data_IF_316935791062
#
_entry.id   IF_316935791062
#
_cell.length_a   1.000
_cell.length_b   1.000
_cell.length_c   1.000
_cell.angle_alpha   90.00
_cell.angle_beta   90.00
_cell.angle_gamma   90.00
#
_symmetry.space_group_name_H-M   'P 1'
#
loop_
_entity.id
_entity.type
_entity.pdbx_description
1 polymer ?
#
# COMPACT_ATOMS: atom_id res chain seq x y z
N UNK A 1 -9.86 36.29 54.02
CA UNK A 1 -8.59 35.35 53.04
C UNK A 1 -9.32 34.38 52.58
N UNK A 2 -9.27 34.72 51.61
CA UNK A 2 -9.36 33.26 50.30
C UNK A 2 -8.80 33.50 49.18
N UNK A 3 -7.60 32.83 48.99
CA UNK A 3 -6.58 32.67 47.92
C UNK A 3 -7.29 31.80 46.76
N UNK A 4 -7.33 32.63 45.96
CA UNK A 4 -7.95 32.15 44.51
C UNK A 4 -6.65 31.70 43.63
N UNK A 5 -6.58 30.66 43.75
CA UNK A 5 -4.72 29.98 43.06
C UNK A 5 -4.91 29.54 41.50
N UNK A 6 -5.01 30.28 40.49
CA UNK A 6 -4.89 30.47 38.87
C UNK A 6 -4.57 29.05 39.06
N UNK A 7 -4.76 28.34 38.40
CA UNK A 7 -4.29 27.11 37.18
C UNK A 7 -3.08 27.53 36.78
N UNK A 8 -1.86 26.71 36.40
CA UNK A 8 -0.81 27.64 35.60
C UNK A 8 -1.17 26.92 34.56
N UNK A 9 -1.15 27.40 33.08
CA UNK A 9 -0.29 27.55 32.30
C UNK A 9 0.15 26.41 31.68
N UNK A 10 -0.57 25.04 31.39
CA UNK A 10 0.45 24.23 30.85
C UNK A 10 1.14 24.39 29.36
N UNK A 11 2.17 24.76 28.96
CA UNK A 11 2.80 24.78 27.96
C UNK A 11 2.95 23.62 27.01
N UNK A 12 1.55 23.25 26.37
CA UNK A 12 1.40 22.04 25.25
C UNK A 12 2.79 22.50 24.40
N UNK A 13 3.58 21.51 24.49
CA UNK A 13 4.90 21.15 22.93
C UNK A 13 4.35 21.50 21.72
N UNK A 14 4.50 21.91 20.97
CA UNK A 14 3.75 21.61 19.42
C UNK A 14 4.19 20.61 19.37
N UNK A 15 3.04 19.34 18.65
CA UNK A 15 2.81 18.09 18.32
C UNK A 15 3.88 18.57 16.79
N UNK A 16 4.86 17.72 16.48
CA UNK A 16 5.71 17.88 15.55
C UNK A 16 4.29 17.01 14.41
N UNK A 17 4.16 17.83 13.58
CA UNK A 17 3.04 17.62 12.32
C UNK A 17 4.01 16.64 11.77
N UNK A 18 4.04 15.59 11.51
CA UNK A 18 4.75 14.42 10.92
C UNK A 18 4.26 14.90 9.45
N UNK A 19 5.54 15.49 8.70
CA UNK A 19 5.20 15.58 7.21
C UNK A 19 4.26 14.51 7.11
N UNK A 20 3.50 14.56 6.28
CA UNK A 20 2.49 12.88 6.10
C UNK A 20 3.15 12.91 5.10
N UNK A 21 3.69 11.82 4.61
CA UNK A 21 4.71 11.25 3.54
C UNK A 21 2.80 11.31 2.35
N UNK A 22 3.17 12.01 1.27
CA UNK A 22 2.24 11.60 0.43
C UNK A 22 2.13 10.17 0.08
N UNK A 23 1.55 9.61 0.46
CA UNK A 23 1.59 7.56 0.06
C UNK A 23 0.12 7.99 -1.08
N UNK A 24 0.67 7.07 -2.58
CA UNK A 24 0.09 6.53 -3.35
C UNK A 24 -0.50 5.42 -3.56
N UNK A 25 -1.23 4.98 -4.04
CA UNK A 25 -1.72 2.97 -3.84
C UNK A 25 -1.87 3.05 -5.30
N UNK A 26 -0.93 2.05 -6.39
CA UNK A 26 -0.73 1.49 -7.14
C UNK A 26 -1.69 0.27 -7.48
N UNK A 27 -2.34 -0.18 -7.81
CA UNK A 27 -3.05 -1.30 -8.24
C UNK A 27 -2.74 -1.96 -9.22
N UNK A 28 -2.42 -3.38 -9.66
CA UNK A 28 -1.63 -4.20 -11.08
C UNK A 28 -2.23 -5.51 -10.78
N UNK A 29 -2.43 -6.10 -12.11
CA UNK A 29 -3.33 -6.95 -12.10
C UNK A 29 -2.07 -8.26 -12.64
N UNK A 30 -2.01 -9.53 -12.34
CA UNK A 30 -1.34 -10.73 -12.84
C UNK A 30 -2.38 -11.60 -13.80
N UNK A 31 -2.29 -11.75 -15.17
CA UNK A 31 -3.38 -12.50 -15.51
C UNK A 31 -2.57 -13.65 -16.30
N UNK A 32 -3.46 -14.82 -15.65
CA UNK A 32 -2.63 -16.50 -16.01
C UNK A 32 -4.20 -17.47 -16.85
N UNK A 33 -3.52 -18.70 -17.29
CA UNK A 33 -4.32 -19.65 -17.94
C UNK A 33 -5.04 -20.81 -17.04
N UNK A 34 -5.26 -20.48 -15.48
CA UNK A 34 -5.76 -21.54 -14.68
C UNK A 34 -4.37 -22.95 -14.88
N UNK A 35 -3.07 -22.24 -15.10
CA UNK A 35 -2.09 -23.26 -15.25
C UNK A 35 -0.92 -23.03 -14.48
N UNK A 36 -0.96 -22.13 -13.96
CA UNK A 36 0.21 -21.45 -13.09
C UNK A 36 -0.31 -21.33 -11.43
N UNK A 37 0.79 -22.22 -10.70
CA UNK A 37 0.35 -22.23 -9.21
C UNK A 37 0.62 -21.10 -8.79
N UNK A 38 0.36 -20.41 -7.91
CA UNK A 38 0.17 -19.15 -6.96
C UNK A 38 1.39 -18.80 -6.47
N UNK A 39 2.24 -19.69 -5.83
CA UNK A 39 3.78 -18.95 -5.86
C UNK A 39 4.18 -18.19 -6.91
N UNK A 40 4.16 -19.37 -7.99
CA UNK A 40 4.55 -18.36 -9.79
C UNK A 40 4.40 -16.89 -9.98
N UNK A 41 2.68 -17.32 -9.93
CA UNK A 41 1.94 -15.28 -9.77
C UNK A 41 2.67 -14.48 -8.79
N UNK A 42 3.01 -14.90 -7.55
CA UNK A 42 3.34 -13.63 -6.46
C UNK A 42 4.43 -13.32 -7.03
N UNK A 43 5.59 -14.27 -7.29
CA UNK A 43 7.19 -13.94 -7.89
C UNK A 43 7.17 -13.11 -9.06
N UNK A 44 5.70 -13.31 -10.15
CA UNK A 44 5.69 -12.09 -11.01
C UNK A 44 5.26 -11.52 -10.85
N UNK A 45 4.60 -11.34 -9.73
CA UNK A 45 3.91 -9.74 -8.98
C UNK A 45 5.03 -9.12 -8.12
N UNK A 46 5.58 -9.72 -7.62
CA UNK A 46 6.88 -9.41 -6.93
C UNK A 46 7.63 -8.48 -7.55
N UNK A 47 8.24 -9.55 -8.57
CA UNK A 47 9.01 -8.93 -9.80
C UNK A 47 8.54 -8.09 -10.58
N UNK A 48 7.29 -7.30 -11.35
CA UNK A 48 7.04 -6.25 -11.73
C UNK A 48 6.73 -5.13 -10.64
N UNK A 49 6.31 -5.61 -9.61
CA UNK A 49 6.34 -4.07 -8.53
C UNK A 49 7.78 -3.82 -8.33
N UNK A 50 8.79 -4.66 -8.05
CA UNK A 50 10.42 -4.08 -8.00
C UNK A 50 10.41 -3.24 -9.30
N UNK A 51 9.93 -3.51 -10.87
CA UNK A 51 9.71 -3.03 -11.54
C UNK A 51 9.30 -1.16 -12.14
N UNK A 52 7.48 -1.43 -11.47
CA UNK A 52 7.26 -0.06 -11.11
C UNK A 52 7.97 0.85 -10.33
N UNK A 53 8.66 0.32 -9.22
CA UNK A 53 8.85 1.09 -8.13
C UNK A 53 10.49 1.05 -8.02
N UNK A 54 10.98 1.02 -9.56
CA UNK A 54 12.85 1.25 -9.27
C UNK A 54 13.28 2.27 -9.15
N UNK A 55 12.21 3.25 -9.35
CA UNK A 55 12.75 4.91 -9.05
C UNK A 55 11.87 5.29 -7.78
N UNK A 56 11.34 4.94 -7.16
CA UNK A 56 11.05 5.17 -6.01
C UNK A 56 11.78 4.87 -3.99
N UNK A 57 12.18 5.64 -3.54
CA UNK A 57 13.23 6.16 -2.41
C UNK A 57 12.01 5.33 -1.60
N UNK A 58 11.03 5.38 -1.42
CA UNK A 58 10.07 4.05 -0.40
C UNK A 58 8.91 3.36 -0.81
N UNK A 59 8.98 2.45 -0.91
CA UNK A 59 7.54 1.42 -1.61
C UNK A 59 7.81 0.09 -0.56
N UNK A 60 6.04 -0.24 -0.45
CA UNK A 60 5.76 -1.20 0.42
C UNK A 60 6.12 -2.29 -0.59
N UNK A 61 5.83 -3.80 -0.27
CA UNK A 61 5.76 -4.79 -1.11
C UNK A 61 4.12 -5.22 -1.54
N UNK A 62 4.29 -5.45 -2.94
CA UNK A 62 2.74 -5.60 -3.06
C UNK A 62 1.61 -6.77 -2.23
N UNK A 63 0.73 -6.56 -1.60
CA UNK A 63 -0.22 -7.53 -1.01
C UNK A 63 -1.21 -7.97 -2.27
N UNK A 64 -1.66 -9.15 -2.07
CA UNK A 64 -2.87 -9.92 -2.96
C UNK A 64 -4.05 -9.39 -2.34
N UNK A 65 -5.27 -8.83 -3.19
CA UNK A 65 -6.48 -8.27 -2.82
C UNK A 65 -7.65 -9.48 -3.25
N UNK A 66 -7.71 -9.55 -4.31
CA UNK A 66 -8.10 -10.75 -4.62
C UNK A 66 -8.16 -11.43 -6.22
N UNK A 67 -8.53 -12.35 -6.75
CA UNK A 67 -8.68 -12.80 -7.65
C UNK A 67 -9.52 -13.35 -8.27
N UNK A 68 -10.55 -13.53 -9.78
CA UNK A 68 -11.35 -13.76 -10.52
C UNK A 68 -11.22 -14.12 -11.93
N UNK A 69 -12.06 -14.96 -12.35
CA UNK A 69 -12.53 -14.91 -13.75
C UNK A 69 -12.16 -13.48 -14.81
N UNK A 70 -11.40 -13.61 -16.02
CA UNK A 70 -11.84 -12.82 -16.80
C UNK A 70 -13.02 -12.72 -17.22
N UNK A 71 -13.76 -11.45 -17.56
CA UNK A 71 -14.96 -11.56 -18.38
C UNK A 71 -14.67 -11.92 -19.90
N UNK A 72 -15.59 -12.67 -20.71
CA UNK A 72 -15.23 -12.99 -21.46
C UNK A 72 -14.03 -13.87 -22.18
N UNK A 73 -13.49 -14.41 -21.20
CA UNK A 73 -11.80 -15.17 -21.23
C UNK A 73 -11.96 -16.44 -20.24
N UNK A 74 -13.19 -17.12 -20.05
CA UNK A 74 -12.93 -18.55 -18.90
C UNK A 74 -12.07 -18.61 -18.42
N UNK A 75 -11.25 -19.26 -19.55
CA UNK A 75 -9.74 -19.91 -19.61
C UNK A 75 -8.62 -19.12 -18.47
N UNK A 76 -9.08 -18.10 -18.05
CA UNK A 76 -7.84 -16.98 -17.31
C UNK A 76 -8.65 -16.42 -16.24
N UNK A 77 -7.61 -16.40 -15.11
CA UNK A 77 -7.89 -15.58 -14.09
C UNK A 77 -7.10 -14.47 -13.90
N UNK A 78 -7.52 -13.21 -13.38
CA UNK A 78 -7.12 -12.57 -12.98
C UNK A 78 -6.49 -12.03 -11.30
N UNK A 79 -5.32 -11.66 -11.24
CA UNK A 79 -4.75 -11.39 -9.70
C UNK A 79 -4.66 -10.56 -9.59
N UNK A 80 -5.55 -9.43 -8.71
CA UNK A 80 -5.07 -7.90 -8.37
C UNK A 80 -4.00 -7.64 -7.23
N UNK A 81 -2.95 -7.28 -7.33
CA UNK A 81 -2.24 -6.34 -6.64
C UNK A 81 -2.33 -5.37 -6.42
N UNK A 82 -2.04 -4.80 -5.31
CA UNK A 82 -1.90 -3.13 -4.45
C UNK A 82 -0.38 -3.27 -4.29
N UNK A 83 -0.16 -1.73 -4.23
CA UNK A 83 1.40 -1.51 -3.49
C UNK A 83 0.93 -0.33 -3.30
N UNK A 84 2.19 0.76 -1.91
CA UNK A 84 2.01 2.06 -1.34
C UNK A 84 3.20 2.59 -2.01
N UNK A 85 3.64 3.33 -2.75
CA UNK A 85 4.66 4.15 -2.99
C UNK A 85 4.67 5.49 -2.21
N UNK A 86 5.69 5.73 -1.49
CA UNK A 86 5.85 7.70 -1.52
C UNK A 86 5.44 9.03 -3.07
N UNK A 87 4.90 9.43 -2.63
CA UNK A 87 4.49 10.21 -3.57
C UNK A 87 4.78 11.73 -3.94
#
# INVERSE_FOLDING_TARGET
MGSEKAPASASVPPRVAGMGVNQKTIGFDVVERREVPQPEIDRLARSTWRSLTATRESCEHPRWVNSGPVADAEAYVVHRYEGTVAG
#
